data_IF_138324542245
#
_entry.id   IF_138324542245
#
_cell.length_a   1.000
_cell.length_b   1.000
_cell.length_c   1.000
_cell.angle_alpha   90.00
_cell.angle_beta   90.00
_cell.angle_gamma   90.00
#
_symmetry.space_group_name_H-M   'P 1'
#
loop_
_entity.id
_entity.type
_entity.pdbx_description
1 polymer ?
#
# COMPACT_ATOMS: atom_id res chain seq x y z
N UNK A 1 -25.18 9.40 -0.33
CA UNK A 1 -24.38 9.99 -1.70
C UNK A 1 -23.58 8.73 -1.30
N UNK A 2 -23.33 7.56 -1.68
CA UNK A 2 -21.79 7.13 -1.61
C UNK A 2 -20.91 7.60 -2.00
N UNK A 3 -19.63 7.95 -1.13
CA UNK A 3 -18.61 8.42 -1.41
C UNK A 3 -17.34 7.12 -1.87
N UNK A 4 -16.42 8.09 -2.99
CA UNK A 4 -15.17 7.24 -3.20
C UNK A 4 -14.74 6.62 -1.94
N UNK A 5 -14.58 7.21 -0.78
CA UNK A 5 -13.92 6.94 0.35
C UNK A 5 -14.78 5.17 1.11
N UNK A 6 -16.22 5.64 0.98
CA UNK A 6 -16.94 4.11 1.14
C UNK A 6 -16.46 2.87 0.35
N UNK A 7 -16.23 3.35 -0.92
CA UNK A 7 -15.58 2.04 -1.56
C UNK A 7 -14.47 2.05 -1.09
N UNK A 8 -13.51 2.14 -0.58
CA UNK A 8 -11.95 2.03 -0.05
C UNK A 8 -11.94 1.42 1.00
N UNK A 9 -12.94 1.73 2.49
CA UNK A 9 -13.13 0.28 2.99
C UNK A 9 -12.67 -0.80 2.68
N UNK A 10 -12.07 -1.71 3.61
CA UNK A 10 -11.62 -3.24 3.65
C UNK A 10 -10.57 -3.60 2.27
N UNK A 11 -9.99 -2.48 1.56
CA UNK A 11 -9.65 -2.71 0.27
C UNK A 11 -8.20 -2.69 1.33
N UNK A 12 -7.01 -3.79 0.83
CA UNK A 12 -5.67 -3.35 0.73
C UNK A 12 -5.21 -2.54 -0.01
N UNK A 13 -3.80 -2.14 0.60
CA UNK A 13 -2.65 -1.35 -0.22
C UNK A 13 -1.34 -1.44 0.11
N UNK A 14 -0.99 -1.08 -0.95
CA UNK A 14 0.07 -0.49 -0.66
C UNK A 14 0.71 0.73 -1.26
N UNK A 15 1.83 1.31 -1.07
CA UNK A 15 2.41 2.93 -1.28
C UNK A 15 3.78 2.45 -1.87
N UNK A 16 4.15 3.27 -2.77
CA UNK A 16 5.39 2.81 -3.52
C UNK A 16 6.77 4.33 -3.57
N UNK A 17 7.78 4.19 -3.50
CA UNK A 17 8.60 5.24 -3.72
C UNK A 17 9.73 5.23 -5.16
N UNK A 18 9.54 6.18 -5.88
CA UNK A 18 10.74 6.14 -6.45
C UNK A 18 12.29 6.19 -5.93
N UNK A 19 13.01 5.48 -5.94
CA UNK A 19 14.52 5.52 -5.62
C UNK A 19 14.96 6.20 -6.46
N UNK A 20 16.97 6.97 -5.50
CA UNK A 20 17.36 7.55 -6.88
C UNK A 20 18.04 7.03 -8.08
N UNK A 21 18.20 5.74 -7.84
CA UNK A 21 18.31 4.89 -9.41
C UNK A 21 17.36 4.95 -10.35
N UNK A 22 16.13 5.09 -9.92
CA UNK A 22 14.62 5.57 -10.86
C UNK A 22 14.07 4.37 -10.42
N UNK A 23 14.41 2.99 -9.50
CA UNK A 23 13.58 2.00 -8.88
C UNK A 23 12.12 2.54 -8.52
N UNK A 24 11.20 2.06 -8.23
CA UNK A 24 9.72 1.92 -7.43
C UNK A 24 10.27 0.67 -7.04
N UNK A 25 10.09 1.26 -5.06
CA UNK A 25 9.92 0.01 -4.05
C UNK A 25 9.18 0.11 -3.39
N UNK A 26 8.57 -0.53 -3.02
CA UNK A 26 7.41 -1.15 -1.49
C UNK A 26 7.56 0.22 -0.56
N UNK A 27 6.91 0.62 -0.10
CA UNK A 27 7.38 1.76 1.41
C UNK A 27 6.57 1.27 2.81
N UNK A 28 4.83 1.28 2.52
CA UNK A 28 4.17 0.50 2.97
C UNK A 28 3.27 -0.22 2.74
N UNK A 29 2.52 -1.27 3.17
CA UNK A 29 1.03 -1.79 2.93
C UNK A 29 0.68 -1.49 4.33
N UNK A 30 -0.84 -2.01 3.69
CA UNK A 30 -2.25 -1.63 5.05
C UNK A 30 -3.31 -1.97 4.33
N UNK A 31 -4.61 -2.00 4.75
CA UNK A 31 -5.84 -1.92 4.89
C UNK A 31 -6.47 -0.41 5.20
N UNK A 32 -7.73 0.00 4.36
CA UNK A 32 -8.57 0.62 5.30
C UNK A 32 -9.43 0.01 6.10
N UNK A 33 -9.24 0.64 6.93
CA UNK A 33 -10.46 0.03 7.99
C UNK A 33 -11.76 0.59 8.03
N UNK A 34 -11.97 2.44 8.27
CA UNK A 34 -12.94 2.84 8.32
C UNK A 34 -12.30 4.50 7.41
N UNK A 35 -13.76 5.12 7.59
CA UNK A 35 -13.94 6.97 6.94
C UNK A 35 -14.51 7.40 7.37
N UNK A 36 -14.74 8.61 7.57
CA UNK A 36 -15.16 9.90 7.92
C UNK A 36 -15.15 10.87 6.95
N UNK A 37 -15.96 10.89 5.56
CA UNK A 37 -15.63 12.35 4.81
C UNK A 37 -14.84 11.62 4.19
N UNK A 38 -14.14 12.39 3.96
CA UNK A 38 -12.73 12.27 3.00
C UNK A 38 -11.62 11.93 3.91
N UNK A 39 -11.34 11.92 5.11
CA UNK A 39 -10.98 11.24 5.72
C UNK A 39 -10.94 9.70 6.19
N UNK A 40 -9.77 8.87 6.26
CA UNK A 40 -9.73 7.52 6.26
C UNK A 40 -8.97 7.06 7.32
N UNK A 41 -8.84 6.06 8.18
CA UNK A 41 -8.40 5.57 8.81
C UNK A 41 -8.21 4.27 8.05
N UNK A 42 -6.79 4.36 8.28
CA UNK A 42 -5.43 2.70 7.66
C UNK A 42 -4.61 2.26 9.09
N UNK A 43 -5.09 0.87 8.55
CA UNK A 43 -4.54 0.16 9.26
C UNK A 43 -3.41 -0.16 9.10
N UNK A 44 -1.70 -0.44 8.99
CA UNK A 44 -0.68 -0.58 8.43
C UNK A 44 0.01 -1.85 8.92
N UNK A 45 0.32 -2.54 8.02
CA UNK A 45 1.26 -3.88 8.56
C UNK A 45 2.23 -3.68 8.42
N UNK A 46 3.05 -4.68 9.17
CA UNK A 46 4.68 -4.69 8.99
C UNK A 46 5.17 -5.70 7.64
N UNK A 47 5.99 -5.21 7.09
CA UNK A 47 6.95 -5.92 5.83
C UNK A 47 7.29 -7.75 6.36
N UNK A 48 7.62 -7.61 7.37
CA UNK A 48 8.63 -8.67 7.91
C UNK A 48 7.40 -10.36 8.35
N UNK A 49 6.46 -9.37 9.16
CA UNK A 49 5.56 -10.23 9.94
C UNK A 49 3.83 -10.50 9.51
N UNK A 50 4.05 -9.53 8.57
CA UNK A 50 2.55 -9.58 8.24
C UNK A 50 1.50 -8.91 9.22
N UNK A 51 1.65 -8.64 10.19
CA UNK A 51 0.90 -8.10 11.68
C UNK A 51 0.80 -6.81 11.67
N UNK A 52 -0.27 -6.17 11.82
CA UNK A 52 -0.97 -4.67 12.31
C UNK A 52 0.32 -4.41 13.48
N UNK A 53 0.73 -3.27 13.19
CA UNK A 53 2.22 -2.25 13.10
C UNK A 53 1.80 -0.94 13.55
N UNK A 54 0.45 -0.45 13.11
CA UNK A 54 -0.04 1.12 13.64
C UNK A 54 -1.11 0.91 12.59
N UNK A 55 -2.18 2.43 13.17
CA UNK A 55 -3.26 2.86 12.51
C UNK A 55 -2.72 4.62 12.24
N UNK A 56 -3.03 5.01 10.87
CA UNK A 56 -2.53 6.69 10.63
C UNK A 56 -4.34 6.97 10.41
N UNK A 57 -4.51 8.09 10.45
CA UNK A 57 -5.78 8.82 10.49
C UNK A 57 -4.99 9.82 8.27
N UNK A 58 -5.53 9.25 7.57
CA UNK A 58 -4.67 10.26 6.34
C UNK A 58 -6.35 10.98 5.55
N UNK A 59 -5.95 11.90 4.58
CA UNK A 59 -7.08 11.94 3.98
C UNK A 59 -6.80 11.33 2.41
N UNK A 60 -7.98 10.84 1.85
CA UNK A 60 -7.68 10.33 0.24
C UNK A 60 -6.48 10.92 -0.56
N UNK A 61 -6.81 12.18 -0.65
CA UNK A 61 -5.80 13.17 -1.44
C UNK A 61 -4.06 12.82 -0.87
N UNK A 62 -4.20 12.73 0.70
CA UNK A 62 -2.85 12.30 1.26
C UNK A 62 -2.43 10.70 0.61
N UNK A 63 -3.08 10.26 1.29
CA UNK A 63 -2.76 8.71 0.29
C UNK A 63 -2.48 8.15 -1.22
N UNK A 64 -3.41 9.06 -2.65
CA UNK A 64 -3.17 9.33 -3.13
C UNK A 64 -1.75 9.87 -3.86
N UNK A 65 -1.06 10.98 -3.18
CA UNK A 65 -0.02 11.53 -3.03
C UNK A 65 1.36 10.42 -3.17
N UNK A 66 0.91 9.64 -1.47
CA UNK A 66 1.85 8.89 -1.51
C UNK A 66 1.63 7.06 -2.32
N UNK A 67 1.38 7.53 -3.62
CA UNK A 67 1.32 6.74 -4.73
C UNK A 67 0.72 4.79 -4.07
N UNK A 68 -0.25 5.38 -3.68
CA UNK A 68 -1.07 4.15 -2.94
C UNK A 68 -1.78 3.34 -4.72
N UNK A 69 -1.52 1.98 -3.95
CA UNK A 69 -2.11 1.21 -5.27
C UNK A 69 -3.09 0.33 -4.10
N UNK A 70 -4.71 -0.14 -4.61
CA UNK A 70 -5.42 -0.30 -3.92
C UNK A 70 -6.43 -2.14 -4.44
N UNK A 71 -6.41 -2.91 -3.55
CA UNK A 71 -6.30 -4.27 -4.13
C UNK A 71 -7.59 -4.82 -3.37
N UNK A 72 -8.97 -5.85 -3.59
CA UNK A 72 -9.63 -6.09 -3.44
C UNK A 72 -9.78 -7.14 -1.83
N UNK A 73 -8.45 -7.28 -1.89
CA UNK A 73 -8.01 -8.67 -0.98
C UNK A 73 -6.41 -8.74 -1.06
N UNK A 74 -5.84 -9.71 0.12
CA UNK A 74 -4.46 -10.15 0.61
C UNK A 74 -3.69 -10.52 -0.54
N UNK A 75 -4.61 -11.42 -0.61
CA UNK A 75 -3.87 -12.40 -1.75
C UNK A 75 -3.48 -11.53 -3.02
N UNK A 76 -4.31 -11.23 -3.21
CA UNK A 76 -4.32 -10.18 -4.87
C UNK A 76 -3.31 -9.36 -4.57
N UNK A 77 -2.78 -8.42 -3.33
CA UNK A 77 -2.23 -7.61 -3.01
C UNK A 77 -0.48 -8.44 -3.52
N UNK A 78 -0.41 -9.84 -2.43
CA UNK A 78 0.48 -10.81 -2.40
C UNK A 78 0.89 -11.30 -3.90
N UNK A 79 0.04 -11.62 -5.08
CA UNK A 79 0.06 -11.91 -6.04
C UNK A 79 1.26 -10.55 -6.92
N UNK A 80 0.55 -9.63 -6.61
CA UNK A 80 1.73 -8.81 -7.29
C UNK A 80 3.07 -8.56 -7.23
N UNK A 81 3.06 -8.37 -5.55
CA UNK A 81 4.54 -8.81 -4.65
C UNK A 81 5.54 -10.28 -6.10
N UNK A 82 4.56 -10.86 -5.95
CA UNK A 82 5.21 -12.32 -6.88
C UNK A 82 5.36 -12.22 -8.14
N UNK A 83 3.99 -11.53 -8.84
CA UNK A 83 4.19 -11.40 -9.92
C UNK A 83 4.11 -10.25 -11.23
N UNK A 84 3.90 -9.38 -10.45
CA UNK A 84 3.90 -8.15 -10.90
C UNK A 84 4.74 -7.45 -10.84
N UNK A 85 5.57 -6.29 -11.42
CA UNK A 85 6.16 -5.37 -11.75
C UNK A 85 6.95 -5.04 -10.50
N UNK A 86 5.95 -4.93 -9.64
CA UNK A 86 6.52 -4.53 -8.09
C UNK A 86 7.16 -5.20 -7.29
N UNK A 87 6.94 -6.96 -7.47
CA UNK A 87 7.62 -7.96 -7.37
C UNK A 87 8.90 -8.00 -7.74
N UNK A 88 9.24 -7.47 -9.05
CA UNK A 88 10.43 -7.74 -10.03
C UNK A 88 11.47 -6.79 -9.52
N UNK A 89 11.04 -5.72 -9.30
CA UNK A 89 11.79 -4.10 -8.56
C UNK A 89 12.22 -4.52 -7.17
N UNK A 90 11.48 -5.16 -6.44
CA UNK A 90 12.13 -5.59 -5.35
C UNK A 90 12.78 -6.49 -5.00
N UNK A 91 13.08 -7.48 -6.17
CA UNK A 91 13.85 -8.37 -5.97
C UNK A 91 15.27 -8.43 -6.55
N UNK A 92 15.48 -7.50 -7.73
CA UNK A 92 16.40 -6.89 -8.19
C UNK A 92 16.97 -5.28 -7.39
N UNK A 93 16.41 -5.04 -6.58
CA UNK A 93 16.64 -4.13 -5.48
C UNK A 93 18.09 -4.63 -4.19
N UNK A 94 17.41 -5.96 -4.13
CA UNK A 94 17.99 -7.17 -2.70
C UNK A 94 19.42 -7.62 -3.83
N UNK A 95 19.26 -7.88 -5.01
CA UNK A 95 20.25 -8.81 -6.13
C UNK A 95 21.64 -7.15 -6.13
N UNK A 96 21.30 -6.14 -6.08
CA UNK A 96 21.91 -4.61 -6.46
C UNK A 96 22.47 -4.00 -5.20
N UNK A 97 22.01 -4.13 -3.81
CA UNK A 97 22.58 -3.71 -2.52
C UNK A 97 23.72 -4.64 -1.47
N UNK A 98 23.69 -6.03 -2.58
CA UNK A 98 25.13 -6.74 -2.04
C UNK A 98 26.37 -6.42 -2.94
#
# INVERSE_FOLDING_TARGET
>A
MSTISDALVGKFFHTTATQADGCRTIVNQGRVVAHEGDMLLIEIFDFAMGEAHGQELVTLTQLSDRGAVFYEDADEMKFEYENGPLGTVSRHHWDRCE
#
